data_IF_062405611223
#
_entry.id   IF_062405611223
#
_cell.length_a   1.000
_cell.length_b   1.000
_cell.length_c   1.000
_cell.angle_alpha   90.00
_cell.angle_beta   90.00
_cell.angle_gamma   90.00
#
_symmetry.space_group_name_H-M   'P 1'
#
loop_
_entity.id
_entity.type
_entity.pdbx_description
1 polymer ?
#
# COMPACT_ATOMS: atom_id res chain seq x y z
N UNK A 1 18.58 -22.19 40.50
CA UNK A 1 18.65 -22.13 39.02
C UNK A 1 16.96 -22.60 39.12
N UNK A 2 16.21 -21.83 38.33
CA UNK A 2 14.69 -21.41 38.82
C UNK A 2 14.10 -22.28 36.74
N UNK A 3 13.57 -22.84 37.18
CA UNK A 3 12.65 -23.40 35.68
C UNK A 3 11.16 -22.57 35.29
N UNK A 4 11.45 -21.71 34.00
CA UNK A 4 10.58 -21.06 33.64
C UNK A 4 9.05 -21.90 33.17
N UNK A 5 8.55 -22.19 33.46
CA UNK A 5 7.00 -23.02 32.81
C UNK A 5 6.57 -22.31 31.85
N UNK A 6 6.44 -22.71 30.53
CA UNK A 6 6.26 -22.23 29.44
C UNK A 6 5.07 -22.73 29.30
N UNK A 7 3.56 -21.67 29.48
CA UNK A 7 2.12 -22.05 28.67
C UNK A 7 2.17 -22.77 27.79
N UNK A 8 2.12 -24.13 27.62
CA UNK A 8 1.72 -25.29 26.03
C UNK A 8 0.90 -24.47 25.44
N UNK A 9 1.34 -23.88 23.95
CA UNK A 9 0.16 -23.45 23.10
C UNK A 9 -0.48 -24.54 22.44
N UNK A 10 -2.26 -23.99 23.05
CA UNK A 10 -3.11 -25.50 22.62
C UNK A 10 -2.84 -25.52 21.15
N UNK A 11 -3.13 -26.79 20.58
CA UNK A 11 -2.51 -27.55 19.22
C UNK A 11 -3.69 -27.09 18.62
N UNK A 12 -2.87 -26.70 17.13
CA UNK A 12 -3.19 -25.89 16.07
C UNK A 12 -4.61 -26.70 15.49
N UNK A 13 -5.73 -26.58 15.57
CA UNK A 13 -6.91 -27.36 15.24
C UNK A 13 -6.73 -26.87 13.64
N UNK A 14 -6.77 -27.93 12.88
CA UNK A 14 -6.65 -27.88 11.62
C UNK A 14 -8.05 -27.45 11.33
N UNK A 15 -8.52 -26.45 10.34
CA UNK A 15 -9.40 -25.63 9.86
C UNK A 15 -9.75 -26.49 9.02
N UNK A 16 -11.25 -27.63 8.93
CA UNK A 16 -11.52 -28.46 7.99
C UNK A 16 -11.92 -27.86 6.61
N UNK A 17 -11.01 -28.07 5.27
CA UNK A 17 -11.10 -27.48 4.08
C UNK A 17 -12.84 -27.17 3.72
N UNK A 18 -13.69 -28.03 4.40
CA UNK A 18 -15.17 -27.16 3.94
C UNK A 18 -15.06 -25.74 4.28
N UNK A 19 -14.81 -26.07 5.86
CA UNK A 19 -15.48 -24.76 6.44
C UNK A 19 -14.62 -23.14 5.82
N UNK A 20 -13.32 -23.76 5.42
CA UNK A 20 -12.54 -22.82 4.36
C UNK A 20 -13.53 -21.95 3.05
N UNK A 21 -13.70 -23.22 2.89
CA UNK A 21 -15.22 -23.24 1.23
C UNK A 21 -15.79 -22.37 1.83
N UNK A 22 -16.94 -22.66 3.19
CA UNK A 22 -18.20 -21.91 3.08
C UNK A 22 -17.64 -20.48 3.43
N UNK A 23 -16.82 -20.21 4.29
CA UNK A 23 -16.10 -19.14 4.92
C UNK A 23 -15.74 -17.98 3.54
N UNK A 24 -15.18 -18.77 2.69
CA UNK A 24 -14.92 -17.88 1.31
C UNK A 24 -16.38 -18.03 0.20
N UNK A 25 -16.98 -18.33 0.13
CA UNK A 25 -18.28 -18.31 -0.23
C UNK A 25 -19.29 -17.23 0.43
N UNK A 26 -19.13 -17.16 1.48
CA UNK A 26 -20.03 -16.11 2.38
C UNK A 26 -19.10 -14.65 2.24
N UNK A 27 -17.72 -14.26 2.20
CA UNK A 27 -17.10 -13.27 1.95
C UNK A 27 -17.62 -12.98 0.42
N UNK A 28 -17.41 -13.76 -0.38
CA UNK A 28 -17.61 -13.21 -1.78
C UNK A 28 -19.04 -12.70 -1.95
N UNK A 29 -20.08 -13.32 -1.48
CA UNK A 29 -21.61 -13.05 -1.11
C UNK A 29 -21.45 -11.58 -0.81
N UNK A 30 -20.81 -11.44 0.64
CA UNK A 30 -20.90 -10.05 1.05
C UNK A 30 -19.94 -9.33 0.29
N UNK A 31 -19.02 -9.54 -0.63
CA UNK A 31 -18.30 -8.64 -1.48
C UNK A 31 -19.20 -8.14 -2.78
N UNK A 32 -19.85 -8.75 -3.24
CA UNK A 32 -20.90 -8.88 -4.56
C UNK A 32 -21.97 -7.98 -3.80
N UNK A 33 -22.80 -8.24 -2.18
CA UNK A 33 -23.43 -7.46 -1.96
C UNK A 33 -23.05 -6.06 -1.51
N UNK A 34 -21.86 -5.62 -1.40
CA UNK A 34 -21.43 -4.17 -1.19
C UNK A 34 -21.39 -3.61 -2.54
N UNK A 35 -20.99 -4.29 -3.19
CA UNK A 35 -20.80 -4.24 -4.93
C UNK A 35 -22.08 -3.63 -5.82
N UNK A 36 -23.37 -3.29 -5.21
CA UNK A 36 -24.32 -3.25 -5.50
C UNK A 36 -24.46 -1.65 -5.39
N UNK A 37 -24.38 -0.77 -6.26
CA UNK A 37 -24.62 0.31 -6.14
C UNK A 37 -26.17 0.44 -6.03
N UNK A 38 -26.19 1.62 -4.82
CA UNK A 38 -27.32 1.34 -4.14
C UNK A 38 -28.13 2.63 -4.99
N UNK A 39 -28.98 2.56 -6.55
CA UNK A 39 -29.90 3.04 -7.24
C UNK A 39 -31.43 3.93 -6.28
N UNK A 40 -30.38 5.26 -6.22
CA UNK A 40 -31.47 6.16 -5.36
C UNK A 40 -32.79 6.31 -6.71
N UNK A 41 -34.09 6.16 -6.17
CA UNK A 41 -35.42 6.19 -7.16
C UNK A 41 -35.65 8.07 -7.94
N UNK A 42 -34.34 7.55 -9.29
CA UNK A 42 -35.14 8.85 -9.96
C UNK A 42 -36.63 9.16 -11.04
N UNK A 43 -37.46 8.55 -10.19
CA UNK A 43 -38.65 8.86 -10.64
C UNK A 43 -39.03 10.30 -10.09
N UNK A 44 -38.77 11.15 -11.64
CA UNK A 44 -39.67 12.20 -11.62
C UNK A 44 -38.49 13.23 -12.57
N UNK A 45 -38.67 12.94 -13.81
CA UNK A 45 -38.60 13.65 -14.71
C UNK A 45 -38.32 13.31 -16.18
N UNK A 46 -39.26 12.54 -16.89
CA UNK A 46 -39.81 12.60 -17.63
C UNK A 46 -38.76 12.57 -19.61
N UNK A 47 -39.18 11.75 -19.96
CA UNK A 47 -39.96 11.87 -21.85
C UNK A 47 -38.83 12.39 -22.03
N UNK A 48 -38.07 11.46 -23.41
CA UNK A 48 -37.63 11.65 -24.68
C UNK A 48 -37.19 10.19 -25.44
N UNK A 49 -38.70 9.71 -26.28
CA UNK A 49 -37.99 8.46 -27.09
C UNK A 49 -36.58 8.54 -28.04
N UNK A 50 -35.59 7.84 -28.18
CA UNK A 50 -35.37 7.69 -29.58
C UNK A 50 -34.35 6.51 -29.38
N UNK A 51 -34.78 5.16 -30.74
CA UNK A 51 -34.47 3.97 -30.49
C UNK A 51 -33.27 3.73 -31.40
N UNK A 52 -33.03 2.72 -31.34
CA UNK A 52 -32.26 1.63 -32.02
C UNK A 52 -30.65 2.15 -32.80
N UNK A 53 -29.69 1.05 -32.53
CA UNK A 53 -28.67 1.10 -32.97
C UNK A 53 -27.34 1.36 -33.37
N UNK A 54 -26.56 0.49 -32.54
CA UNK A 54 -25.17 -0.07 -32.20
C UNK A 54 -24.95 -1.14 -31.69
N UNK A 55 -25.42 -2.73 -32.14
CA UNK A 55 -24.75 -3.80 -31.80
C UNK A 55 -23.25 -3.62 -32.71
N UNK A 56 -22.55 -3.29 -32.30
CA UNK A 56 -20.69 -3.68 -32.83
C UNK A 56 -20.00 -3.92 -31.97
N UNK A 57 -18.99 -5.05 -31.77
CA UNK A 57 -17.50 -5.31 -30.92
C UNK A 57 -17.42 -5.49 -29.93
N UNK A 58 -18.24 -6.67 -29.38
CA UNK A 58 -17.11 -6.70 -27.92
C UNK A 58 -16.61 -7.90 -28.36
N UNK A 59 -15.88 -7.89 -29.10
CA UNK A 59 -14.55 -8.52 -29.30
C UNK A 59 -13.44 -7.72 -29.05
N UNK A 60 -12.60 -8.14 -28.50
CA UNK A 60 -11.31 -7.73 -28.47
C UNK A 60 -10.20 -6.06 -27.75
N UNK A 61 -10.46 -6.50 -26.58
CA UNK A 61 -9.12 -5.52 -26.30
C UNK A 61 -8.14 -5.97 -24.84
N UNK A 62 -7.79 -7.50 -25.39
CA UNK A 62 -6.65 -8.07 -25.08
C UNK A 62 -5.28 -7.36 -26.31
N UNK A 63 -5.39 -6.88 -26.55
CA UNK A 63 -4.27 -5.92 -27.13
C UNK A 63 -4.74 -4.45 -27.02
N UNK A 64 -3.34 -4.12 -26.34
CA UNK A 64 -3.46 -2.22 -25.94
C UNK A 64 -2.28 -2.17 -24.80
N UNK A 65 -2.10 -3.16 -24.29
CA UNK A 65 -1.20 -2.43 -23.01
C UNK A 65 0.59 -2.77 -23.32
N UNK A 66 0.69 -2.73 -24.48
CA UNK A 66 1.88 -2.56 -25.13
C UNK A 66 2.98 -1.57 -25.00
N UNK A 67 2.39 -0.46 -25.03
CA UNK A 67 2.91 1.06 -25.08
C UNK A 67 2.30 1.82 -24.24
N UNK A 68 2.02 1.56 -23.23
CA UNK A 68 1.93 2.26 -21.85
C UNK A 68 2.81 3.30 -21.75
N UNK A 69 2.89 4.83 -22.08
CA UNK A 69 3.91 5.65 -21.76
C UNK A 69 4.41 5.33 -20.13
N UNK A 70 6.00 5.57 -20.36
CA UNK A 70 6.49 5.62 -18.66
C UNK A 70 6.31 6.63 -17.80
N UNK A 71 5.60 6.33 -16.07
CA UNK A 71 5.69 7.33 -15.61
C UNK A 71 6.06 7.49 -13.96
N UNK A 72 6.07 8.16 -13.95
CA UNK A 72 6.59 8.52 -12.18
C UNK A 72 5.36 8.09 -11.24
N UNK A 73 6.13 7.78 -9.99
CA UNK A 73 5.59 7.84 -9.20
C UNK A 73 5.44 8.94 -8.27
N UNK A 74 4.23 8.67 -8.29
CA UNK A 74 3.35 9.81 -6.81
C UNK A 74 3.40 9.95 -5.80
N UNK A 75 3.21 8.04 -5.27
CA UNK A 75 3.21 7.56 -3.57
C UNK A 75 4.54 6.89 -3.71
N UNK A 76 5.59 6.79 -3.86
CA UNK A 76 6.40 6.02 -3.51
C UNK A 76 7.27 6.08 -2.37
N UNK A 77 6.10 5.24 -1.52
CA UNK A 77 6.56 4.79 0.07
C UNK A 77 7.26 3.35 0.32
N UNK A 78 6.50 2.70 -0.42
CA UNK A 78 7.07 1.54 -0.62
C UNK A 78 7.09 0.80 -2.44
N UNK A 79 8.53 -0.43 -1.73
CA UNK A 79 8.91 -0.84 -3.22
C UNK A 79 8.61 -2.54 -2.90
N UNK A 80 7.93 -2.78 -3.86
CA UNK A 80 8.00 -4.43 -4.46
C UNK A 80 8.64 -5.37 -4.95
N UNK A 81 9.86 -6.19 -4.14
CA UNK A 81 11.08 -7.04 -4.68
C UNK A 81 10.03 -8.31 -5.03
N UNK A 82 9.70 -8.69 -6.53
CA UNK A 82 9.62 -10.26 -6.73
C UNK A 82 10.00 -11.04 -7.00
N UNK A 83 10.35 -12.20 -6.42
CA UNK A 83 11.21 -13.03 -6.80
C UNK A 83 11.02 -13.74 -8.22
N UNK A 84 10.09 -13.69 -8.55
CA UNK A 84 9.65 -14.28 -10.15
C UNK A 84 8.94 -12.88 -11.16
N UNK A 85 8.87 -13.49 -12.47
CA UNK A 85 8.10 -12.45 -13.30
C UNK A 85 6.36 -12.64 -12.83
N UNK A 86 6.10 -12.66 -12.02
CA UNK A 86 4.44 -12.57 -11.67
C UNK A 86 3.77 -12.04 -10.47
N UNK A 87 3.17 -11.19 -11.09
CA UNK A 87 1.98 -10.23 -9.76
C UNK A 87 1.62 -11.25 -8.59
N UNK A 88 1.39 -12.69 -8.81
CA UNK A 88 1.19 -13.69 -7.39
C UNK A 88 2.04 -14.07 -7.07
N UNK A 89 3.59 -13.83 -7.53
CA UNK A 89 4.67 -14.28 -7.03
C UNK A 89 5.19 -14.05 -5.29
N UNK A 90 6.01 -14.67 -4.54
CA UNK A 90 6.58 -14.50 -3.53
C UNK A 90 6.82 -12.78 -4.10
N UNK A 91 6.90 -12.21 -2.68
CA UNK A 91 7.03 -10.70 -2.46
C UNK A 91 8.44 -10.48 -1.55
N UNK A 92 9.12 -9.65 -1.38
CA UNK A 92 9.36 -8.69 -0.80
C UNK A 92 9.28 -7.30 -0.13
N UNK A 93 8.75 -6.86 0.50
CA UNK A 93 8.61 -5.32 0.67
C UNK A 93 9.47 -4.41 0.99
N UNK A 94 10.35 -3.39 0.80
CA UNK A 94 11.09 -2.78 1.05
C UNK A 94 10.08 -1.16 1.28
N UNK A 95 10.12 -0.35 2.50
CA UNK A 95 9.48 0.50 2.86
C UNK A 95 10.61 2.49 3.21
N UNK A 96 10.44 2.67 2.62
CA UNK A 96 10.98 4.23 3.39
C UNK A 96 11.56 5.04 2.14
N UNK A 97 11.00 5.89 1.36
CA UNK A 97 11.58 6.94 0.87
C UNK A 97 12.91 6.56 -0.45
N UNK A 98 12.28 5.15 -0.98
CA UNK A 98 13.55 4.39 -1.80
C UNK A 98 13.72 5.52 -3.19
N UNK A 99 15.04 6.18 -3.09
CA UNK A 99 15.77 6.75 -4.63
C UNK A 99 15.71 5.87 -5.66
N UNK A 100 16.44 4.59 -5.21
CA UNK A 100 16.64 3.70 -6.63
C UNK A 100 15.82 2.19 -6.28
N UNK A 101 14.71 2.02 -6.35
CA UNK A 101 13.68 0.74 -6.12
C UNK A 101 14.92 -0.57 -6.58
N UNK A 102 15.42 -0.48 -7.69
CA UNK A 102 15.66 -1.45 -8.65
C UNK A 102 17.51 -2.22 -7.42
N UNK A 103 17.97 -1.14 -6.94
CA UNK A 103 19.05 -1.15 -6.05
C UNK A 103 18.45 -1.94 -4.62
N UNK A 104 17.33 -1.13 -4.12
CA UNK A 104 17.23 -1.84 -2.75
C UNK A 104 16.40 -3.13 -3.09
N UNK A 105 15.89 -3.49 -4.23
CA UNK A 105 15.39 -4.84 -4.27
C UNK A 105 16.61 -5.96 -4.37
N UNK A 106 17.81 -5.07 -5.17
CA UNK A 106 18.89 -5.96 -5.01
C UNK A 106 19.33 -6.34 -3.81
N UNK A 107 20.06 -5.70 -3.00
CA UNK A 107 19.82 -5.79 -1.71
C UNK A 107 19.03 -6.59 -0.89
N UNK A 108 18.39 -6.77 -0.86
CA UNK A 108 17.24 -7.83 -0.19
C UNK A 108 17.22 -8.90 -0.95
N UNK A 109 17.47 -9.13 -2.28
CA UNK A 109 17.93 -10.62 -3.12
C UNK A 109 19.25 -11.20 -2.55
N UNK A 110 19.85 -10.46 -2.36
CA UNK A 110 21.42 -10.15 -1.68
C UNK A 110 20.79 -10.80 -0.32
N UNK A 111 20.76 -10.47 0.35
CA UNK A 111 20.61 -10.53 1.81
C UNK A 111 19.75 -11.99 2.12
N UNK A 112 18.82 -12.09 0.92
CA UNK A 112 18.19 -13.74 0.80
C UNK A 112 18.31 -14.66 0.77
N UNK A 113 19.77 -14.26 -0.13
CA UNK A 113 20.76 -15.59 -0.54
C UNK A 113 19.91 -16.09 -2.18
N UNK A 114 19.44 -14.89 -2.55
CA UNK A 114 18.59 -15.14 -4.23
C UNK A 114 19.95 -14.51 -5.01
N UNK A 115 19.79 -15.52 -6.05
CA UNK A 115 21.11 -15.25 -7.39
C UNK A 115 20.21 -14.08 -7.56
N UNK A 116 20.89 -13.11 -7.63
CA UNK A 116 20.01 -11.73 -8.03
C UNK A 116 20.74 -11.48 -9.74
N UNK A 117 19.41 -11.46 -10.62
CA UNK A 117 19.91 -11.25 -12.18
C UNK A 117 20.45 -10.26 -12.49
N UNK A 118 21.31 -10.08 -13.54
CA UNK A 118 21.89 -8.83 -13.86
C UNK A 118 21.02 -7.98 -14.74
N UNK A 119 19.74 -8.52 -15.29
CA UNK A 119 18.47 -7.94 -15.86
C UNK A 119 17.39 -7.87 -15.00
N UNK A 120 17.16 -6.27 -14.22
CA UNK A 120 16.07 -6.15 -13.71
C UNK A 120 15.52 -4.83 -13.87
N UNK A 121 13.81 -4.79 -13.85
CA UNK A 121 12.93 -3.78 -13.91
C UNK A 121 12.22 -2.97 -13.40
N UNK A 122 11.93 -1.95 -13.10
CA UNK A 122 11.05 -1.38 -12.04
C UNK A 122 9.81 -0.59 -13.01
N UNK A 123 8.71 -1.26 -12.33
CA UNK A 123 7.45 -0.88 -13.08
C UNK A 123 6.29 -0.37 -12.20
N UNK A 124 5.49 0.22 -13.06
CA UNK A 124 4.44 1.00 -12.02
C UNK A 124 3.02 0.52 -12.07
N UNK A 125 2.68 0.26 -10.86
CA UNK A 125 1.22 -0.42 -10.96
C UNK A 125 -0.04 0.86 -11.06
N UNK A 126 -1.06 0.39 -11.72
CA UNK A 126 -2.25 0.78 -11.53
C UNK A 126 -2.53 2.15 -10.27
N UNK A 127 -2.24 1.49 -9.40
CA UNK A 127 -2.52 2.19 -7.97
C UNK A 127 -1.20 3.04 -7.65
N UNK A 128 0.26 3.11 -8.59
CA UNK A 128 0.71 4.52 -8.43
C UNK A 128 2.14 3.46 -7.37
N UNK A 129 1.92 2.31 -7.15
CA UNK A 129 3.07 1.50 -6.06
C UNK A 129 4.49 0.76 -7.01
N UNK A 130 5.00 1.13 -6.52
CA UNK A 130 6.71 0.45 -7.51
C UNK A 130 6.87 -0.53 -7.45
N UNK A 131 7.12 -1.50 -8.13
CA UNK A 131 7.39 -3.28 -8.62
C UNK A 131 8.22 -3.33 -9.11
N UNK A 132 9.47 -4.04 -8.56
CA UNK A 132 10.93 -4.75 -9.16
C UNK A 132 11.16 -6.37 -9.36
N UNK A 133 11.10 -6.36 -11.27
CA UNK A 133 11.14 -7.49 -10.83
C UNK A 133 12.58 -8.33 -11.66
N UNK A 134 12.84 -9.43 -11.39
CA UNK A 134 13.93 -9.90 -12.70
C UNK A 134 14.28 -10.14 -13.91
N UNK A 135 13.41 -9.24 -14.54
CA UNK A 135 13.23 -9.13 -16.19
C UNK A 135 13.23 -8.24 -16.39
N UNK A 136 14.01 -7.78 -17.78
CA UNK A 136 14.08 -6.45 -18.33
C UNK A 136 12.88 -6.21 -19.15
N UNK A 137 11.91 -7.32 -19.29
CA UNK A 137 10.22 -7.47 -20.22
C UNK A 137 9.72 -7.31 -19.31
N UNK A 138 9.58 -7.56 -17.89
CA UNK A 138 8.29 -7.84 -17.09
C UNK A 138 7.31 -7.07 -17.13
N UNK A 139 7.77 -5.22 -17.40
CA UNK A 139 6.43 -4.84 -17.31
C UNK A 139 5.63 -5.10 -18.63
N UNK A 140 6.20 -4.79 -19.84
CA UNK A 140 5.35 -5.82 -21.09
C UNK A 140 4.66 -6.53 -20.79
N UNK A 141 5.50 -7.64 -20.35
CA UNK A 141 4.67 -8.93 -20.05
C UNK A 141 3.63 -8.80 -19.50
N UNK A 142 3.86 -8.07 -18.10
CA UNK A 142 2.95 -7.98 -16.92
C UNK A 142 1.57 -6.86 -17.39
N UNK A 143 1.69 -6.10 -18.86
CA UNK A 143 0.94 -4.65 -18.76
C UNK A 143 1.19 -3.87 -17.25
N UNK A 144 2.30 -4.13 -17.10
CA UNK A 144 2.53 -2.81 -16.38
C UNK A 144 3.56 -1.67 -16.84
N UNK A 145 3.66 -0.50 -16.36
CA UNK A 145 4.14 1.02 -16.94
C UNK A 145 5.42 1.07 -16.53
N UNK A 146 6.31 1.13 -17.51
CA UNK A 146 7.98 1.54 -17.24
C UNK A 146 8.11 2.22 -16.22
N UNK A 147 8.92 2.33 -14.77
CA UNK A 147 9.00 3.34 -14.07
C UNK A 147 10.37 4.16 -14.65
N UNK A 148 9.56 5.53 -14.36
CA UNK A 148 11.02 6.65 -15.15
C UNK A 148 11.41 7.38 -14.13
N UNK A 149 11.02 7.27 -12.90
CA UNK A 149 11.51 8.45 -11.58
C UNK A 149 10.35 8.49 -10.74
N UNK A 150 10.57 8.97 -9.88
CA UNK A 150 9.65 9.91 -8.83
C UNK A 150 9.91 10.80 -8.94
N UNK A 151 8.53 11.52 -8.53
CA UNK A 151 8.20 13.49 -9.25
C UNK A 151 8.84 14.01 -7.91
N UNK A 152 9.08 14.98 -8.53
CA UNK A 152 9.49 16.29 -6.99
C UNK A 152 8.73 15.70 -5.76
N UNK A 153 7.22 15.77 -5.79
CA UNK A 153 6.35 15.82 -4.78
C UNK A 153 6.85 14.56 -3.85
N UNK A 154 6.42 13.27 -4.48
CA UNK A 154 6.72 12.28 -3.86
C UNK A 154 8.50 11.99 -3.42
N UNK A 155 9.70 12.84 -4.44
CA UNK A 155 10.77 12.48 -3.27
C UNK A 155 10.36 13.59 -2.22
N UNK A 156 10.05 14.98 -1.95
CA UNK A 156 9.73 15.42 -1.01
C UNK A 156 9.05 14.87 0.24
N UNK A 157 8.11 14.18 -0.17
CA UNK A 157 7.69 13.15 0.86
C UNK A 157 8.08 12.41 1.56
N UNK A 158 8.99 11.43 0.58
CA UNK A 158 9.53 10.53 1.04
C UNK A 158 10.65 11.38 2.06
N UNK A 159 11.41 11.73 2.02
CA UNK A 159 12.32 12.60 2.80
C UNK A 159 11.65 13.20 4.04
N UNK A 160 10.42 13.41 4.09
CA UNK A 160 9.55 13.97 5.29
C UNK A 160 9.56 12.21 5.64
N UNK A 161 8.32 11.41 4.85
CA UNK A 161 8.22 10.66 6.05
C UNK A 161 9.83 9.71 6.96
N UNK A 162 10.53 9.64 6.11
CA UNK A 162 12.21 9.14 6.42
C UNK A 162 12.30 9.78 7.93
N UNK A 163 12.58 11.23 8.09
CA UNK A 163 12.90 12.40 8.93
C UNK A 163 11.85 11.97 10.27
N UNK A 164 10.32 12.29 9.60
CA UNK A 164 9.42 12.16 10.81
C UNK A 164 9.30 10.89 11.73
N UNK A 165 9.45 9.54 10.77
CA UNK A 165 9.71 8.29 11.06
C UNK A 165 10.72 8.10 12.19
N UNK A 166 12.25 8.47 12.05
CA UNK A 166 13.05 8.43 12.85
C UNK A 166 13.08 9.24 14.08
N UNK A 167 12.59 10.57 13.81
CA UNK A 167 11.99 11.05 14.72
C UNK A 167 11.27 10.79 16.00
N UNK A 168 10.10 10.29 15.72
CA UNK A 168 8.84 9.79 16.14
C UNK A 168 9.72 8.43 16.95
N UNK A 169 10.69 7.52 16.39
CA UNK A 169 10.97 6.11 16.69
C UNK A 169 12.38 6.53 17.86
N UNK A 170 13.00 7.52 17.63
CA UNK A 170 13.92 7.56 18.37
C UNK A 170 13.21 8.07 20.38
N UNK A 171 12.23 9.12 20.10
CA UNK A 171 11.57 9.24 21.13
C UNK A 171 10.12 9.36 20.85
N UNK A 172 9.37 7.97 21.08
CA UNK A 172 8.08 7.54 20.52
C UNK A 172 7.00 7.67 21.84
N UNK A 173 7.27 7.40 23.30
CA UNK A 173 6.56 7.65 24.39
C UNK A 173 6.43 9.00 24.81
N UNK A 174 6.91 10.35 24.28
CA UNK A 174 6.85 11.89 24.50
C UNK A 174 5.26 12.09 24.58
N UNK A 175 4.91 12.96 25.06
CA UNK A 175 3.51 13.74 25.51
C UNK A 175 3.08 13.61 24.14
N UNK A 176 1.97 13.26 24.00
CA UNK A 176 1.07 13.67 22.59
C UNK A 176 1.22 14.80 21.88
N UNK A 177 0.85 16.05 22.44
CA UNK A 177 1.13 17.14 22.30
C UNK A 177 2.55 17.86 21.27
N UNK A 178 3.68 17.14 22.09
CA UNK A 178 4.70 17.35 21.70
C UNK A 178 5.05 16.55 20.15
N UNK A 179 4.36 15.14 20.28
CA UNK A 179 4.74 14.75 18.99
C UNK A 179 3.90 14.85 17.71
N UNK A 180 2.54 15.54 18.05
CA UNK A 180 1.75 16.69 17.11
C UNK A 180 2.83 17.41 16.23
N UNK A 181 3.01 18.50 17.80
CA UNK A 181 3.82 19.76 16.92
C UNK A 181 5.10 19.67 16.56
N UNK A 182 5.51 18.41 16.68
CA UNK A 182 6.96 17.73 15.91
C UNK A 182 6.49 17.44 14.73
N UNK A 183 5.43 16.46 14.31
CA UNK A 183 4.59 16.51 13.05
C UNK A 183 4.45 17.36 12.28
N UNK A 184 3.99 18.33 13.11
CA UNK A 184 3.70 19.48 12.67
C UNK A 184 4.73 20.61 11.65
N UNK A 185 6.12 20.95 12.70
CA UNK A 185 7.24 21.77 12.10
C UNK A 185 7.65 21.07 11.08
N UNK A 186 7.86 19.80 10.89
CA UNK A 186 8.13 18.46 9.91
C UNK A 186 7.35 18.93 8.80
N UNK A 187 5.95 18.62 8.87
CA UNK A 187 5.27 18.70 7.65
C UNK A 187 5.33 20.51 6.73
N UNK A 188 5.37 21.52 7.89
CA UNK A 188 5.92 22.33 7.20
C UNK A 188 7.45 23.05 6.83
N UNK A 189 8.14 22.29 7.46
CA UNK A 189 9.87 22.44 7.10
C UNK A 189 9.40 21.84 5.67
N UNK A 190 8.58 20.76 5.34
CA UNK A 190 8.73 20.29 3.89
C UNK A 190 8.02 20.80 2.79
N UNK A 191 7.28 21.86 3.31
CA UNK A 191 6.12 22.65 2.03
C UNK A 191 4.74 21.62 2.34
N UNK A 192 4.50 20.94 2.87
CA UNK A 192 3.58 20.08 3.31
C UNK A 192 2.44 20.39 4.36
N UNK A 193 2.32 21.66 4.01
CA UNK A 193 1.03 22.45 5.11
C UNK A 193 0.07 22.46 4.97
N UNK A 194 -0.62 21.90 3.41
CA UNK A 194 -1.82 20.83 3.63
C UNK A 194 -1.97 19.52 4.41
N UNK A 195 -1.24 19.09 4.48
CA UNK A 195 -1.36 17.46 5.23
C UNK A 195 -2.39 17.59 6.76
N UNK A 196 -3.10 17.42 6.72
CA UNK A 196 -4.00 16.87 8.15
C UNK A 196 -3.04 16.06 9.35
N UNK A 197 -3.43 16.00 10.47
CA UNK A 197 -2.34 15.34 11.55
C UNK A 197 -3.79 14.62 12.33
N UNK A 198 -4.13 12.76 12.13
CA UNK A 198 -4.95 12.50 12.90
C UNK A 198 -4.49 12.28 14.19
N UNK A 199 -5.14 12.05 15.34
CA UNK A 199 -4.09 11.71 16.41
C UNK A 199 -5.72 11.08 17.19
N UNK A 200 -6.56 10.81 16.59
CA UNK A 200 -8.05 10.47 17.30
C UNK A 200 -7.88 8.77 17.84
N UNK A 201 -6.99 8.39 17.45
CA UNK A 201 -6.86 6.85 18.16
C UNK A 201 -6.65 6.96 19.29
N UNK A 202 -5.85 7.80 20.17
CA UNK A 202 -5.65 8.31 21.38
C UNK A 202 -6.28 8.37 22.13
N UNK A 203 -8.02 8.52 21.89
CA UNK A 203 -9.42 9.30 22.24
C UNK A 203 -10.11 7.81 22.36
N UNK A 204 -9.95 6.80 22.06
CA UNK A 204 -10.78 5.46 22.07
C UNK A 204 -10.55 4.14 22.22
N UNK A 205 -11.22 3.53 23.37
CA UNK A 205 -11.19 2.41 24.53
C UNK A 205 -9.88 1.83 24.04
N UNK A 206 -9.78 1.06 23.18
CA UNK A 206 -8.82 0.24 22.33
C UNK A 206 -6.87 0.86 23.08
N UNK A 207 -7.28 2.05 22.44
CA UNK A 207 -5.94 2.53 23.13
C UNK A 207 -5.23 3.09 24.37
N UNK A 208 -6.14 2.52 25.52
CA UNK A 208 -5.99 2.49 26.38
C UNK A 208 -4.83 1.82 27.01
N UNK A 209 -3.86 2.50 27.87
CA UNK A 209 -2.79 1.71 28.23
C UNK A 209 -1.52 1.79 26.74
N UNK A 210 -1.75 2.12 25.73
CA UNK A 210 -0.65 2.87 25.09
C UNK A 210 0.22 4.08 24.52
N UNK A 211 1.14 4.30 25.82
CA UNK A 211 0.90 5.80 25.99
C UNK A 211 1.74 6.17 24.58
N UNK A 212 2.43 4.96 24.45
CA UNK A 212 3.95 5.82 22.94
C UNK A 212 2.90 5.67 21.25
N UNK A 213 3.74 6.57 20.11
CA UNK A 213 2.70 6.32 18.89
C UNK A 213 3.66 5.93 17.97
N UNK A 214 3.08 5.41 17.11
CA UNK A 214 3.68 5.19 15.63
C UNK A 214 3.28 6.01 14.56
N UNK A 215 3.85 5.73 13.27
CA UNK A 215 3.09 6.77 12.64
C UNK A 215 2.39 5.92 11.30
N UNK A 216 1.60 6.06 10.89
CA UNK A 216 0.87 5.96 9.64
C UNK A 216 0.77 6.90 8.45
N UNK A 217 0.55 6.71 7.32
CA UNK A 217 0.38 7.73 6.07
C UNK A 217 -0.78 7.36 5.06
N UNK A 218 -1.60 8.30 5.35
CA UNK A 218 -2.90 7.90 4.09
C UNK A 218 -2.32 9.23 3.24
N UNK A 219 -1.84 8.80 1.67
CA UNK A 219 -1.94 9.75 0.92
C UNK A 219 -2.95 10.15 0.05
N UNK A 220 -3.75 9.58 -0.01
CA UNK A 220 -5.05 10.01 -0.78
C UNK A 220 -5.75 10.98 -0.15
N UNK A 221 -5.61 11.02 1.71
CA UNK A 221 -6.61 12.18 2.41
C UNK A 221 -5.33 13.33 2.58
N UNK A 222 -4.04 13.04 2.00
CA UNK A 222 -2.90 13.71 2.89
C UNK A 222 -3.28 13.47 3.86
N UNK A 223 -2.76 12.69 5.33
CA UNK A 223 -3.15 12.95 6.72
C UNK A 223 -2.00 11.78 6.58
N UNK A 224 -1.46 12.57 7.84
CA UNK A 224 -0.60 11.71 8.58
C UNK A 224 -1.30 11.33 10.43
N UNK A 225 -1.35 9.60 10.43
CA UNK A 225 -2.24 9.31 11.71
C UNK A 225 -1.15 8.61 12.41
N UNK A 226 -1.46 9.40 13.60
CA UNK A 226 -0.91 8.91 14.65
C UNK A 226 -1.33 7.64 15.68
N UNK A 227 -0.82 6.67 15.41
CA UNK A 227 -1.18 5.34 16.00
C UNK A 227 -0.61 4.86 17.52
N UNK A 228 -1.46 4.77 18.37
CA UNK A 228 -1.23 4.60 19.87
C UNK A 228 -0.79 3.12 19.78
N UNK A 229 0.81 2.73 20.48
CA UNK A 229 1.04 1.88 20.77
C UNK A 229 1.77 1.39 22.17
N UNK A 230 2.18 -0.12 22.86
CA UNK A 230 2.79 0.04 23.71
C UNK A 230 4.26 0.03 23.59
N UNK A 231 5.18 0.59 24.25
CA UNK A 231 6.59 0.17 24.05
C UNK A 231 7.55 -0.69 23.23
#
# INVERSE_FOLDING_TARGET
MSDLDFPRLPPQRAIPAERLAQRQALLERHIAAASEPARRPWWRRKLIVVPVVAVVAVLGTAAGRGLLPGDAATQATTVSCYKMVSLHGETDIVGGGVTDPVESCRQVWRSTGMNVPSEVVACLTSGGAVTVFPSKNACRRLGLRPFTGVSDSARIFAAFQNDVVTAVRADHCRPRSEIISMVRQKLDSYGLQSWRIDDSGFGRPWAVGRPCASLAFDHDQSTVIIVPHTE
#
